data_IF_457645630712
#
_entry.id   IF_457645630712
#
_cell.length_a   1.000
_cell.length_b   1.000
_cell.length_c   1.000
_cell.angle_alpha   90.00
_cell.angle_beta   90.00
_cell.angle_gamma   90.00
#
_symmetry.space_group_name_H-M   'P 1'
#
loop_
_entity.id
_entity.type
_entity.pdbx_description
1 polymer ?
#
# COMPACT_ATOMS: atom_id res chain seq x y z
N UNK A 1 -15.30 29.23 -89.56
CA UNK A 1 -15.16 29.93 -89.03
C UNK A 1 -15.03 30.23 -87.40
N UNK A 2 -13.44 30.52 -87.27
CA UNK A 2 -13.04 31.03 -86.39
C UNK A 2 -13.72 31.68 -85.13
N UNK A 3 -12.50 32.20 -84.31
CA UNK A 3 -10.51 32.51 -84.47
C UNK A 3 -11.13 32.74 -82.39
N UNK A 4 -9.31 32.10 -82.32
CA UNK A 4 -8.45 31.99 -81.07
C UNK A 4 -8.36 33.55 -80.42
N UNK A 5 -8.25 33.24 -78.84
CA UNK A 5 -7.37 33.92 -77.84
C UNK A 5 -7.70 33.99 -76.45
N UNK A 6 -6.79 34.09 -75.83
CA UNK A 6 -5.52 33.77 -75.39
C UNK A 6 -5.30 34.15 -73.90
N UNK A 7 -4.11 33.61 -72.78
CA UNK A 7 -3.68 33.82 -72.11
C UNK A 7 -4.33 33.44 -70.26
N UNK A 8 -3.70 33.15 -69.51
CA UNK A 8 -2.46 32.70 -69.17
C UNK A 8 -2.17 32.64 -67.79
N UNK A 9 -1.14 32.02 -67.17
CA UNK A 9 -1.03 31.62 -66.08
C UNK A 9 -1.49 30.66 -65.02
N UNK A 10 -0.36 29.19 -65.11
CA UNK A 10 1.14 28.90 -65.34
C UNK A 10 1.50 28.86 -63.66
N UNK A 11 1.80 27.77 -63.10
CA UNK A 11 1.81 27.89 -61.48
C UNK A 11 2.10 26.58 -61.04
N UNK A 12 2.36 26.04 -61.33
CA UNK A 12 3.74 24.55 -61.00
C UNK A 12 3.06 23.48 -59.81
N UNK A 13 3.55 22.05 -60.31
CA UNK A 13 3.66 21.33 -59.69
C UNK A 13 4.68 19.95 -60.74
N UNK A 14 5.76 19.74 -60.29
CA UNK A 14 6.47 19.01 -60.96
C UNK A 14 6.05 17.47 -61.33
N UNK A 15 5.81 16.89 -62.33
CA UNK A 15 5.91 15.50 -62.41
C UNK A 15 7.57 14.87 -63.07
N UNK A 16 7.79 13.81 -62.21
CA UNK A 16 9.04 12.89 -62.35
C UNK A 16 8.60 12.41 -63.04
N UNK A 17 8.68 11.91 -64.02
CA UNK A 17 9.01 10.74 -65.46
C UNK A 17 9.80 9.62 -65.14
N UNK A 18 9.99 8.37 -65.06
CA UNK A 18 10.50 6.89 -64.79
C UNK A 18 11.13 7.15 -66.10
N UNK A 19 12.18 5.28 -65.34
CA UNK A 19 12.65 4.76 -66.53
C UNK A 19 13.88 4.61 -67.09
N UNK A 20 14.77 3.94 -67.63
CA UNK A 20 15.05 2.39 -67.39
C UNK A 20 16.62 2.25 -67.08
N UNK A 21 16.32 0.62 -66.83
CA UNK A 21 17.16 -0.52 -67.76
C UNK A 21 18.73 -0.70 -67.19
N UNK A 22 18.89 -2.04 -67.23
CA UNK A 22 20.10 -2.87 -67.52
C UNK A 22 21.01 -3.11 -66.44
N UNK A 23 21.82 -4.28 -66.18
CA UNK A 23 21.65 -5.37 -66.17
C UNK A 23 22.28 -6.59 -65.56
N UNK A 24 21.82 -7.85 -65.41
CA UNK A 24 22.29 -9.22 -64.90
C UNK A 24 23.77 -9.01 -65.23
N UNK A 25 24.23 -10.66 -64.48
CA UNK A 25 24.47 -11.51 -63.90
C UNK A 25 25.86 -12.04 -62.97
N UNK A 26 25.90 -13.08 -62.17
CA UNK A 26 26.55 -13.51 -61.27
C UNK A 26 28.17 -13.54 -61.22
N UNK A 27 28.67 -13.53 -60.26
CA UNK A 27 29.79 -14.68 -60.25
C UNK A 27 30.46 -14.88 -58.63
N UNK A 28 30.76 -16.26 -58.33
CA UNK A 28 30.75 -16.90 -57.23
C UNK A 28 32.52 -17.22 -56.57
N UNK A 29 32.38 -16.63 -55.21
CA UNK A 29 33.52 -17.58 -54.58
C UNK A 29 34.68 -16.64 -53.87
N UNK A 30 34.43 -16.99 -52.34
CA UNK A 30 35.40 -16.58 -51.24
C UNK A 30 35.44 -15.92 -50.65
N UNK A 31 35.81 -15.93 -49.31
CA UNK A 31 35.34 -16.06 -47.56
C UNK A 31 36.30 -14.54 -47.19
N UNK A 32 35.07 -13.70 -46.36
CA UNK A 32 35.57 -12.91 -45.48
C UNK A 32 35.42 -12.81 -43.98
N UNK A 33 36.60 -13.05 -43.20
CA UNK A 33 36.37 -12.82 -41.82
C UNK A 33 35.15 -11.63 -41.46
N UNK A 34 34.55 -11.92 -40.17
CA UNK A 34 34.15 -11.24 -39.62
C UNK A 34 34.10 -9.60 -39.43
N UNK A 35 33.65 -8.93 -39.73
CA UNK A 35 33.43 -7.54 -39.48
C UNK A 35 32.28 -7.32 -38.54
N UNK A 36 32.99 -7.03 -37.38
CA UNK A 36 31.96 -6.82 -36.35
C UNK A 36 31.36 -5.46 -36.03
N UNK A 37 29.86 -5.46 -36.62
CA UNK A 37 28.81 -4.37 -36.78
C UNK A 37 28.60 -4.29 -35.46
N UNK A 38 28.90 -2.96 -34.99
CA UNK A 38 28.21 -2.35 -33.68
C UNK A 38 26.54 -2.41 -33.38
N UNK A 39 26.13 -3.07 -32.37
CA UNK A 39 24.85 -2.95 -32.46
C UNK A 39 24.56 -1.33 -32.22
N UNK A 40 23.54 -0.45 -32.96
CA UNK A 40 22.89 0.24 -32.28
C UNK A 40 21.68 -0.36 -30.67
N UNK A 41 21.48 0.41 -29.84
CA UNK A 41 20.49 0.23 -29.17
C UNK A 41 19.27 -0.03 -29.05
N UNK A 42 18.74 -1.03 -28.94
CA UNK A 42 17.34 -1.27 -29.84
C UNK A 42 16.48 -0.65 -28.82
N UNK A 43 15.31 0.39 -29.02
CA UNK A 43 14.54 0.93 -27.75
C UNK A 43 14.64 -0.65 -26.66
N UNK A 44 13.69 0.30 -25.36
CA UNK A 44 13.90 -0.58 -24.77
C UNK A 44 12.00 -1.26 -24.64
N UNK A 45 12.64 -2.75 -24.56
CA UNK A 45 11.20 -3.05 -24.34
C UNK A 45 10.96 -3.00 -23.09
N UNK A 46 9.83 -2.30 -22.30
CA UNK A 46 9.45 -2.69 -21.03
C UNK A 46 8.63 -3.89 -20.81
N UNK A 47 9.95 -5.25 -20.14
CA UNK A 47 9.05 -6.07 -19.70
C UNK A 47 7.50 -5.65 -19.20
N UNK A 48 6.34 -6.54 -20.05
CA UNK A 48 5.11 -6.52 -19.52
C UNK A 48 4.65 -6.58 -18.17
N UNK A 49 4.32 -5.93 -17.62
CA UNK A 49 4.43 -5.78 -15.30
C UNK A 49 4.99 -7.34 -15.26
N UNK A 50 6.03 -7.09 -14.07
CA UNK A 50 6.27 -8.16 -13.13
C UNK A 50 5.09 -8.71 -12.53
N UNK A 51 3.99 -9.69 -12.53
CA UNK A 51 3.45 -9.94 -11.74
C UNK A 51 4.42 -10.93 -10.51
N UNK A 52 5.37 -10.94 -10.63
CA UNK A 52 6.42 -12.27 -10.37
C UNK A 52 7.16 -11.72 -8.55
N UNK A 53 7.07 -10.64 -8.67
CA UNK A 53 7.60 -10.00 -7.04
C UNK A 53 7.04 -10.69 -5.60
N UNK A 54 7.46 -11.81 -5.04
CA UNK A 54 6.88 -12.45 -3.82
C UNK A 54 6.97 -11.34 -3.14
N UNK A 55 5.31 -11.00 -2.32
CA UNK A 55 5.15 -9.73 -1.55
C UNK A 55 5.58 -10.31 -0.16
N UNK A 56 6.67 -11.03 0.50
CA UNK A 56 6.79 -11.44 1.95
C UNK A 56 6.13 -10.33 2.77
N UNK A 57 4.97 -10.40 3.09
CA UNK A 57 4.21 -9.97 4.57
C UNK A 57 4.89 -10.71 5.72
N UNK A 58 5.87 -10.29 6.33
CA UNK A 58 6.43 -11.24 7.35
C UNK A 58 5.71 -10.71 8.51
N UNK A 59 5.12 -9.62 8.80
CA UNK A 59 3.81 -9.36 9.42
C UNK A 59 2.56 -8.73 9.12
N UNK A 60 1.64 -9.79 8.65
CA UNK A 60 0.49 -9.82 8.22
C UNK A 60 -0.67 -9.22 9.17
N UNK A 61 -1.59 -8.64 9.23
CA UNK A 61 -2.98 -8.76 10.31
C UNK A 61 -2.99 -10.12 10.87
N UNK A 62 -3.18 -11.53 10.18
CA UNK A 62 -2.96 -12.86 10.54
C UNK A 62 -2.02 -13.25 9.83
N UNK A 63 -1.68 -14.85 9.80
CA UNK A 63 -1.39 -15.66 8.79
C UNK A 63 -1.81 -16.07 7.48
N UNK A 64 -3.48 -15.82 7.86
CA UNK A 64 -4.26 -16.37 6.37
C UNK A 64 -4.09 -15.36 5.22
N UNK A 65 -4.31 -14.01 5.79
CA UNK A 65 -4.03 -13.03 5.43
C UNK A 65 -2.78 -12.53 4.60
N UNK A 66 -1.92 -13.05 5.53
CA UNK A 66 -0.57 -12.62 4.62
C UNK A 66 -0.12 -14.16 3.39
N UNK A 67 -0.87 -14.68 3.76
CA UNK A 67 -1.12 -16.04 2.78
C UNK A 67 -1.61 -15.48 1.31
N UNK A 68 -2.94 -14.90 1.07
CA UNK A 68 -3.48 -14.90 0.66
C UNK A 68 -2.84 -12.94 0.20
N UNK A 69 -1.98 -12.69 0.10
CA UNK A 69 -1.62 -11.13 0.11
C UNK A 69 -1.41 -10.85 -1.65
N UNK A 70 -0.67 -11.79 -2.55
CA UNK A 70 -0.42 -11.30 -3.72
C UNK A 70 -2.18 -11.64 -4.47
N UNK A 71 -2.87 -12.60 -3.97
CA UNK A 71 -3.81 -12.78 -5.04
C UNK A 71 -5.03 -11.62 -4.83
N UNK A 72 -5.34 -11.07 -2.98
CA UNK A 72 -5.39 -9.63 -2.76
C UNK A 72 -4.93 -8.55 -3.88
N UNK A 73 -3.51 -8.38 -3.88
CA UNK A 73 -2.98 -7.82 -4.26
C UNK A 73 -3.54 -7.74 -6.19
N UNK A 74 -3.46 -9.00 -6.82
CA UNK A 74 -3.51 -9.10 -8.27
C UNK A 74 -5.47 -9.13 -8.47
N UNK A 75 -6.69 -8.89 -7.31
CA UNK A 75 -7.52 -8.36 -7.34
C UNK A 75 -7.80 -6.81 -7.14
N UNK A 76 -6.90 -6.41 -6.53
CA UNK A 76 -7.13 -4.58 -6.82
C UNK A 76 -6.49 -4.68 -8.01
N UNK A 77 -5.54 -5.09 -8.87
CA UNK A 77 -4.88 -4.57 -10.42
C UNK A 77 -6.56 -4.94 -11.42
N UNK A 78 -6.55 -6.05 -11.34
CA UNK A 78 -8.24 -6.86 -12.10
C UNK A 78 -9.09 -5.91 -12.15
N UNK A 79 -9.35 -5.44 -11.31
CA UNK A 79 -10.50 -4.45 -10.90
C UNK A 79 -10.13 -3.41 -11.79
N UNK A 80 -9.30 -2.64 -11.92
CA UNK A 80 -8.86 -1.23 -12.97
C UNK A 80 -8.54 -1.76 -14.51
N UNK A 81 -8.58 -2.81 -14.66
CA UNK A 81 -7.27 -3.14 -15.77
C UNK A 81 -9.17 -3.61 -17.14
N UNK A 82 -8.45 -2.61 -18.23
CA UNK A 82 -9.71 -2.15 -18.93
C UNK A 82 -9.86 -3.22 -20.05
N UNK A 83 -8.61 -4.12 -20.73
CA UNK A 83 -7.99 -4.57 -21.69
C UNK A 83 -7.28 -6.06 -21.48
N UNK A 84 -7.41 -6.89 -21.51
CA UNK A 84 -6.34 -8.24 -20.73
C UNK A 84 -6.14 -8.90 -22.40
N UNK A 85 -4.78 -9.28 -22.62
CA UNK A 85 -4.17 -9.68 -23.94
C UNK A 85 -4.43 -11.31 -23.56
N UNK A 86 -4.05 -11.85 -23.14
CA UNK A 86 -4.49 -13.08 -23.02
C UNK A 86 -5.06 -13.62 -21.51
N UNK A 87 -6.22 -13.79 -21.08
CA UNK A 87 -6.87 -14.21 -20.21
C UNK A 87 -6.47 -15.50 -20.06
N UNK A 88 -6.68 -16.86 -20.62
CA UNK A 88 -6.19 -18.53 -20.57
C UNK A 88 -4.76 -17.70 -19.91
N UNK A 89 -3.68 -17.25 -20.09
CA UNK A 89 -2.83 -17.57 -19.46
C UNK A 89 -3.01 -16.86 -17.88
N UNK A 90 -3.62 -15.47 -17.68
CA UNK A 90 -3.97 -14.93 -16.28
C UNK A 90 -4.24 -15.87 -15.55
N UNK A 91 -5.89 -17.17 -15.98
CA UNK A 91 -6.59 -17.98 -15.49
C UNK A 91 -5.57 -18.97 -14.86
N UNK A 92 -4.33 -19.32 -15.64
CA UNK A 92 -3.04 -20.16 -15.59
C UNK A 92 -2.30 -20.08 -14.37
N UNK A 93 -2.23 -18.71 -14.50
CA UNK A 93 -1.16 -17.76 -13.11
C UNK A 93 -2.47 -17.92 -11.88
N UNK A 94 -3.54 -17.55 -11.93
CA UNK A 94 -4.23 -17.81 -11.09
C UNK A 94 -4.79 -18.92 -10.00
N UNK A 95 -4.43 -19.63 -11.04
CA UNK A 95 -4.56 -21.21 -10.71
C UNK A 95 -3.72 -21.76 -9.68
N UNK A 96 -2.08 -21.07 -10.18
CA UNK A 96 -1.16 -22.04 -9.52
C UNK A 96 -0.84 -21.10 -8.48
N UNK A 97 -1.35 -19.55 -8.45
CA UNK A 97 -1.14 -18.45 -6.87
C UNK A 97 -2.73 -19.28 -5.94
N UNK A 98 -3.55 -19.47 -6.29
CA UNK A 98 -4.19 -20.78 -5.25
C UNK A 98 -3.71 -21.59 -4.86
N UNK A 99 -2.95 -21.93 -5.50
CA UNK A 99 -2.54 -23.65 -4.94
C UNK A 99 -1.16 -22.51 -4.25
N UNK A 100 -0.59 -21.85 -3.98
CA UNK A 100 0.66 -21.06 -3.36
C UNK A 100 0.10 -21.18 -2.52
N UNK A 101 -1.26 -20.38 -2.73
CA UNK A 101 -1.60 -20.15 -1.30
C UNK A 101 -2.13 -21.11 -0.63
N UNK A 102 -2.77 -21.92 -0.50
CA UNK A 102 -3.19 -23.07 0.15
C UNK A 102 -1.61 -23.62 0.76
N UNK A 103 -0.54 -23.91 0.11
CA UNK A 103 0.29 -24.36 0.64
C UNK A 103 0.82 -23.44 1.67
N UNK A 104 1.15 -22.69 1.61
CA UNK A 104 1.42 -21.29 2.42
C UNK A 104 0.49 -21.57 3.74
N UNK A 105 -1.15 -21.28 3.36
CA UNK A 105 -1.68 -20.89 4.39
C UNK A 105 -1.73 -23.28 5.68
N UNK A 106 -1.31 -23.86 4.94
CA UNK A 106 -1.31 -25.28 5.31
C UNK A 106 -0.50 -25.00 5.99
N UNK A 107 0.86 -24.06 5.84
CA UNK A 107 2.06 -24.49 6.59
C UNK A 107 2.08 -23.33 7.86
N UNK A 108 0.83 -22.56 7.81
CA UNK A 108 0.51 -21.61 9.15
C UNK A 108 -0.44 -23.16 10.34
N UNK A 109 -0.15 -22.06 11.83
CA UNK A 109 -1.22 -22.20 12.31
C UNK A 109 -2.56 -22.35 12.41
N UNK A 110 -2.88 -22.27 11.05
CA UNK A 110 -4.56 -22.47 10.71
C UNK A 110 -5.04 -23.42 10.62
N UNK A 111 -6.34 -23.87 10.83
CA UNK A 111 -7.20 -24.80 11.12
C UNK A 111 -7.26 -25.09 9.25
N UNK A 112 -7.44 -26.15 8.99
CA UNK A 112 -7.40 -26.89 7.42
C UNK A 112 -9.23 -26.45 7.15
N UNK A 113 -9.91 -26.74 7.87
CA UNK A 113 -11.49 -26.29 7.56
C UNK A 113 -11.48 -24.59 6.76
N UNK A 114 -10.64 -23.96 7.79
CA UNK A 114 -10.77 -21.93 7.82
C UNK A 114 -9.50 -21.90 6.08
N UNK A 115 -8.79 -22.67 5.70
CA UNK A 115 -8.06 -22.84 4.31
C UNK A 115 -8.59 -22.85 3.38
N UNK A 116 -9.64 -24.60 3.32
CA UNK A 116 -10.61 -24.76 2.84
C UNK A 116 -11.76 -23.44 2.62
N UNK A 117 -12.03 -22.76 3.46
CA UNK A 117 -12.87 -22.03 3.21
C UNK A 117 -12.17 -20.81 2.76
N UNK A 118 -11.38 -20.48 2.94
CA UNK A 118 -10.73 -18.79 2.46
C UNK A 118 -10.19 -19.08 0.79
N UNK A 119 -9.79 -20.71 0.81
CA UNK A 119 -9.56 -20.81 -1.10
C UNK A 119 -10.86 -20.91 -1.74
N UNK A 120 -12.30 -21.40 -1.10
CA UNK A 120 -13.28 -20.59 -1.91
C UNK A 120 -14.00 -19.72 -2.08
N UNK A 121 -13.48 -18.70 -0.81
CA UNK A 121 -14.04 -17.39 -0.96
C UNK A 121 -13.03 -16.94 -2.39
N UNK A 122 -11.42 -16.76 -2.25
CA UNK A 122 -10.77 -16.34 -2.88
C UNK A 122 -11.06 -16.76 -4.34
N UNK A 123 -11.64 -18.06 -4.69
CA UNK A 123 -11.79 -18.23 -5.77
C UNK A 123 -13.36 -17.48 -6.40
N UNK A 124 -14.16 -17.59 -5.86
CA UNK A 124 -15.34 -16.67 -5.98
C UNK A 124 -15.14 -15.40 -5.96
N UNK A 125 -14.22 -14.39 -5.14
CA UNK A 125 -13.67 -13.33 -5.05
C UNK A 125 -13.16 -12.29 -6.71
N UNK A 126 -11.89 -13.76 -7.00
CA UNK A 126 -11.47 -13.22 -7.98
C UNK A 126 -12.86 -13.56 -9.53
N UNK A 127 -13.16 -14.53 -9.55
CA UNK A 127 -13.83 -14.80 -10.50
C UNK A 127 -15.02 -13.64 -10.70
N UNK A 128 -15.58 -13.30 -9.58
CA UNK A 128 -16.64 -12.04 -9.54
C UNK A 128 -15.92 -10.79 -10.18
N UNK A 129 -14.80 -10.43 -9.89
CA UNK A 129 -13.72 -9.39 -10.16
C UNK A 129 -13.34 -9.61 -11.52
N UNK A 130 -12.94 -10.49 -12.47
CA UNK A 130 -12.46 -10.88 -13.61
C UNK A 130 -13.92 -10.66 -14.33
N UNK A 131 -15.13 -11.27 -14.29
CA UNK A 131 -16.33 -11.49 -14.58
C UNK A 131 -17.12 -9.93 -14.22
N UNK A 132 -16.62 -8.90 -13.61
CA UNK A 132 -16.84 -7.65 -13.70
C UNK A 132 -16.45 -6.54 -14.14
N UNK A 133 -15.24 -7.01 -15.03
CA UNK A 133 -14.44 -6.23 -16.38
C UNK A 133 -15.15 -6.50 -17.72
N UNK A 134 -14.77 -5.64 -18.62
CA UNK A 134 -15.15 -4.93 -19.84
C UNK A 134 -14.73 -6.87 -20.81
N UNK A 135 -13.84 -7.28 -19.89
CA UNK A 135 -13.39 -8.25 -21.07
C UNK A 135 -13.76 -9.53 -20.39
N UNK A 136 -13.55 -9.57 -19.08
CA UNK A 136 -14.07 -10.90 -18.82
C UNK A 136 -15.64 -12.23 -18.99
N UNK A 137 -16.55 -11.09 -19.69
CA UNK A 137 -17.80 -11.88 -20.23
C UNK A 137 -17.54 -12.34 -21.42
N UNK A 138 -16.39 -11.78 -22.11
CA UNK A 138 -15.68 -12.33 -23.39
C UNK A 138 -14.52 -13.22 -23.92
N UNK A 139 -14.19 -13.91 -22.40
CA UNK A 139 -13.34 -14.03 -22.35
C UNK A 139 -13.21 -16.04 -21.92
N UNK A 140 -14.65 -16.55 -22.38
CA UNK A 140 -15.00 -18.11 -21.53
C UNK A 140 -14.88 -18.10 -20.13
N UNK A 141 -14.47 -17.22 -19.34
CA UNK A 141 -14.25 -17.06 -18.01
C UNK A 141 -15.32 -17.87 -17.04
N UNK A 142 -16.43 -17.24 -17.67
CA UNK A 142 -17.33 -18.16 -17.00
C UNK A 142 -17.79 -19.83 -16.95
N UNK A 143 -17.08 -20.33 -18.39
CA UNK A 143 -17.20 -21.57 -18.67
C UNK A 143 -16.39 -22.39 -17.38
N UNK A 144 -15.22 -22.09 -17.20
CA UNK A 144 -14.06 -22.71 -16.27
C UNK A 144 -12.98 -21.54 -15.58
N UNK A 145 -14.81 -21.53 -14.74
CA UNK A 145 -14.31 -20.09 -13.25
C UNK A 145 -13.02 -20.97 -12.69
N UNK A 146 -12.42 -20.55 -11.38
CA UNK A 146 -11.62 -20.93 -10.64
C UNK A 146 -12.14 -21.71 -9.84
N UNK A 147 -13.19 -20.97 -9.36
CA UNK A 147 -14.50 -21.62 -8.38
C UNK A 147 -14.79 -23.03 -8.74
N UNK A 148 -14.94 -23.24 -10.10
CA UNK A 148 -15.60 -24.81 -10.88
C UNK A 148 -14.25 -25.45 -10.57
N UNK A 149 -13.31 -24.76 -11.03
CA UNK A 149 -12.50 -25.96 -11.33
C UNK A 149 -11.32 -26.64 -9.74
N UNK A 150 -11.25 -25.54 -8.83
CA UNK A 150 -11.44 -25.92 -7.31
C UNK A 150 -12.19 -26.42 -6.63
N UNK A 151 -13.42 -26.30 -6.53
CA UNK A 151 -14.70 -26.63 -5.96
C UNK A 151 -16.10 -27.09 -6.50
N UNK A 152 -15.62 -27.25 -7.95
CA UNK A 152 -16.81 -27.94 -8.65
C UNK A 152 -18.33 -26.91 -8.63
N UNK A 153 -18.33 -26.14 -8.04
CA UNK A 153 -19.33 -24.76 -7.74
C UNK A 153 -19.39 -24.03 -8.47
N UNK A 154 -20.65 -22.93 -8.87
CA UNK A 154 -20.72 -22.06 -9.78
C UNK A 154 -21.94 -20.96 -8.79
N UNK A 155 -21.69 -21.56 -7.63
CA UNK A 155 -22.72 -21.04 -6.57
C UNK A 155 -22.28 -20.19 -5.64
N UNK A 156 -20.93 -19.52 -5.72
CA UNK A 156 -20.21 -18.97 -4.81
C UNK A 156 -20.59 -17.84 -3.70
N UNK A 157 -21.10 -16.99 -5.12
CA UNK A 157 -21.75 -15.49 -4.38
C UNK A 157 -22.95 -15.80 -3.15
N UNK A 158 -24.01 -16.88 -3.43
CA UNK A 158 -24.31 -17.07 -2.25
C UNK A 158 -23.91 -17.84 -1.29
N UNK A 159 -23.54 -18.88 -1.45
CA UNK A 159 -22.49 -19.80 -0.28
C UNK A 159 -21.34 -19.19 0.17
N UNK A 160 -20.54 -17.91 -0.25
CA UNK A 160 -20.07 -17.49 0.68
C UNK A 160 -20.42 -16.61 2.14
N UNK A 161 -21.85 -16.21 1.94
CA UNK A 161 -22.46 -15.17 2.99
C UNK A 161 -23.03 -16.34 3.34
N UNK A 162 -23.48 -17.42 3.41
CA UNK A 162 -24.20 -18.44 4.36
C UNK A 162 -23.07 -18.97 5.36
N UNK A 163 -21.50 -19.55 4.36
CA UNK A 163 -20.28 -19.38 5.59
C UNK A 163 -20.14 -18.38 6.16
N UNK A 164 -19.84 -17.06 6.03
CA UNK A 164 -19.88 -15.91 6.65
C UNK A 164 -20.69 -16.08 7.74
N UNK A 165 -22.01 -16.02 7.57
CA UNK A 165 -23.36 -16.49 8.76
C UNK A 165 -22.24 -17.57 9.89
N UNK A 166 -22.33 -18.51 9.06
CA UNK A 166 -21.71 -19.93 10.34
C UNK A 166 -20.54 -19.65 10.82
N UNK A 167 -19.61 -18.52 10.13
CA UNK A 167 -18.33 -18.27 11.04
C UNK A 167 -18.87 -17.23 12.34
N UNK A 168 -19.74 -16.46 12.08
CA UNK A 168 -20.42 -15.77 13.16
C UNK A 168 -21.06 -15.58 14.53
N UNK A 169 -21.04 -16.99 13.93
CA UNK A 169 -21.77 -17.78 15.37
C UNK A 169 -20.63 -18.16 16.42
N UNK A 170 -19.45 -18.61 15.46
CA UNK A 170 -18.04 -18.62 16.87
C UNK A 170 -17.09 -17.78 16.45
N UNK A 171 -17.32 -16.53 16.43
CA UNK A 171 -16.36 -15.90 15.12
C UNK A 171 -14.55 -15.56 15.85
N UNK A 172 -14.36 -15.90 17.45
CA UNK A 172 -13.17 -16.32 18.49
C UNK A 172 -12.32 -17.57 17.81
N UNK A 173 -13.00 -18.74 17.45
CA UNK A 173 -12.16 -19.40 16.64
C UNK A 173 -11.95 -19.34 15.44
N UNK A 174 -12.63 -18.07 14.65
CA UNK A 174 -12.79 -17.88 12.63
C UNK A 174 -11.99 -16.73 12.49
N UNK A 175 -11.58 -15.67 14.07
CA UNK A 175 -11.38 -14.32 13.63
C UNK A 175 -10.16 -14.34 12.53
N UNK A 176 -9.06 -15.29 12.09
CA UNK A 176 -8.26 -14.97 10.75
C UNK A 176 -9.18 -15.10 9.65
N UNK A 177 -10.24 -15.80 9.31
CA UNK A 177 -11.04 -15.74 8.28
C UNK A 177 -12.06 -14.97 7.95
N UNK A 178 -12.55 -14.25 9.58
CA UNK A 178 -13.53 -13.01 9.13
C UNK A 178 -12.55 -11.97 9.18
N UNK A 179 -11.66 -11.85 9.19
CA UNK A 179 -10.62 -10.83 8.34
C UNK A 179 -10.27 -10.68 7.17
N UNK A 180 -10.10 -12.21 6.23
CA UNK A 180 -10.11 -12.45 4.97
C UNK A 180 -11.31 -11.99 4.21
N UNK A 181 -12.37 -12.47 5.15
CA UNK A 181 -13.75 -11.82 4.55
C UNK A 181 -14.03 -10.21 4.31
N UNK A 182 -13.99 -9.96 5.68
CA UNK A 182 -13.41 -7.88 5.35
C UNK A 182 -13.01 -7.17 4.58
N UNK A 183 -11.53 -7.82 4.10
CA UNK A 183 -10.49 -7.84 3.01
C UNK A 183 -11.58 -7.88 1.88
N UNK A 184 -12.22 -8.73 1.72
CA UNK A 184 -12.67 -8.95 0.29
C UNK A 184 -13.71 -8.25 0.27
N UNK A 185 -14.66 -8.33 1.09
CA UNK A 185 -15.84 -7.12 0.68
C UNK A 185 -15.43 -5.76 1.25
N UNK A 186 -14.26 -5.42 1.37
CA UNK A 186 -14.00 -3.73 1.60
C UNK A 186 -13.29 -3.89 0.30
N UNK A 187 -12.94 -4.75 -0.84
CA UNK A 187 -11.92 -4.43 -2.14
C UNK A 187 -13.32 -4.63 -3.23
N UNK A 188 -14.50 -4.49 -3.23
CA UNK A 188 -15.97 -4.42 -3.55
C UNK A 188 -16.29 -5.77 -3.95
N UNK A 189 -16.22 -7.19 -3.13
CA UNK A 189 -16.93 -8.41 -3.48
C UNK A 189 -18.26 -8.11 -2.96
N UNK A 190 -19.48 -8.18 -3.62
CA UNK A 190 -20.57 -8.19 -3.71
C UNK A 190 -21.79 -9.57 -3.42
N UNK A 191 -20.72 -10.55 -4.34
CA UNK A 191 -21.84 -11.92 -4.19
C UNK A 191 -23.69 -11.54 -4.80
N UNK A 192 -23.66 -12.36 -3.84
CA UNK A 192 -25.29 -12.31 -3.99
C UNK A 192 -26.41 -10.49 -4.33
N UNK A 193 -25.67 -10.10 -3.21
CA UNK A 193 -25.86 -8.67 -2.86
C UNK A 193 -25.54 -7.48 -4.47
N UNK A 194 -25.04 -8.37 -5.36
CA UNK A 194 -25.29 -7.73 -6.86
C UNK A 194 -26.62 -7.57 -7.66
N UNK A 195 -27.64 -8.62 -6.99
CA UNK A 195 -28.66 -8.49 -7.67
C UNK A 195 -29.89 -8.00 -6.93
N UNK A 196 -29.40 -8.24 -5.58
CA UNK A 196 -30.87 -7.60 -4.85
C UNK A 196 -31.00 -5.91 -4.60
N UNK A 197 -32.42 -6.09 -4.21
CA UNK A 197 -32.88 -4.37 -4.17
C UNK A 197 -32.49 -3.93 -3.03
N UNK A 198 -31.56 -2.62 -2.80
CA UNK A 198 -31.05 -2.39 -1.88
C UNK A 198 -29.94 -3.47 -1.41
N UNK A 199 -29.11 -3.88 -1.77
CA UNK A 199 -28.02 -4.81 -1.87
C UNK A 199 -26.81 -4.22 -1.39
N UNK A 200 -26.90 -2.83 -1.92
CA UNK A 200 -25.28 -2.37 -1.34
C UNK A 200 -25.62 -1.73 0.09
N UNK A 201 -27.11 -1.12 0.49
CA UNK A 201 -26.67 -0.92 1.63
C UNK A 201 -26.59 -2.39 3.00
N UNK A 202 -27.78 -3.10 2.57
CA UNK A 202 -27.39 -4.72 2.92
C UNK A 202 -26.02 -4.97 3.17
N UNK A 203 -24.98 -4.53 1.74
CA UNK A 203 -23.58 -5.19 2.11
C UNK A 203 -22.93 -4.31 3.29
N UNK A 204 -23.19 -2.91 3.12
CA UNK A 204 -22.42 -2.17 3.86
C UNK A 204 -22.67 -2.05 5.51
N UNK A 205 -24.04 -2.92 5.74
CA UNK A 205 -24.52 -3.23 7.10
C UNK A 205 -23.34 -4.21 7.49
N UNK A 206 -23.36 -5.44 6.50
CA UNK A 206 -22.77 -6.58 7.02
C UNK A 206 -21.12 -6.17 6.94
N UNK A 207 -20.20 -5.62 6.09
CA UNK A 207 -19.20 -4.99 6.08
C UNK A 207 -18.59 -4.54 7.96
N UNK A 208 -20.22 -3.40 8.24
CA UNK A 208 -19.53 -3.03 9.56
C UNK A 208 -19.76 -3.32 10.70
N UNK A 209 -21.16 -4.92 10.60
CA UNK A 209 -21.21 -5.06 12.04
C UNK A 209 -19.91 -6.42 11.85
N UNK A 210 -19.65 -6.85 10.81
CA UNK A 210 -18.01 -7.69 10.30
C UNK A 210 -17.03 -6.70 10.99
N UNK A 211 -16.47 -5.80 11.00
CA UNK A 211 -15.53 -4.74 11.45
C UNK A 211 -15.66 -5.08 13.21
N UNK A 212 -16.90 -4.32 13.30
CA UNK A 212 -16.74 -4.40 15.02
C UNK A 212 -16.62 -5.35 15.33
N UNK A 213 -17.14 -6.78 14.92
CA UNK A 213 -17.13 -8.05 15.33
C UNK A 213 -15.46 -8.59 15.16
N UNK A 214 -14.57 -8.63 14.50
CA UNK A 214 -12.53 -8.44 14.43
C UNK A 214 -12.62 -7.43 15.36
N UNK A 215 -12.48 -6.31 15.48
CA UNK A 215 -12.28 -5.15 16.41
C UNK A 215 -12.62 -5.55 17.76
N UNK A 216 -13.85 -6.02 18.40
CA UNK A 216 -14.25 -6.28 19.41
C UNK A 216 -13.19 -7.68 20.03
N UNK A 217 -12.97 -8.89 19.24
CA UNK A 217 -12.18 -9.57 19.43
C UNK A 217 -10.31 -9.52 19.24
N UNK A 218 -10.18 -8.59 18.75
CA UNK A 218 -8.55 -7.70 18.88
C UNK A 218 -8.34 -7.60 20.24
N UNK A 219 -9.31 -6.94 20.47
CA UNK A 219 -9.21 -5.97 21.41
C UNK A 219 -8.94 -4.65 20.72
N UNK A 220 -8.26 -3.32 21.95
CA UNK A 220 -8.11 -1.82 21.34
C UNK A 220 -6.35 -2.11 20.94
N UNK A 221 -6.48 -2.44 19.71
CA UNK A 221 -5.32 -2.28 18.52
C UNK A 221 -4.68 -0.98 18.96
N UNK A 222 -2.70 -1.23 19.84
CA UNK A 222 -2.33 -0.29 19.56
C UNK A 222 -2.42 0.44 18.12
N UNK A 223 -3.08 1.48 18.32
CA UNK A 223 -3.24 2.65 17.49
C UNK A 223 -1.83 3.32 16.65
N UNK A 224 -0.88 2.44 16.65
CA UNK A 224 0.62 3.07 16.61
C UNK A 224 0.71 2.24 15.41
N UNK A 225 0.99 3.25 14.20
CA UNK A 225 1.01 3.30 12.69
C UNK A 225 2.34 2.64 11.96
N UNK A 226 3.15 2.52 13.24
CA UNK A 226 4.62 1.92 12.71
C UNK A 226 5.30 1.14 14.35
N UNK A 227 5.46 0.40 14.16
CA UNK A 227 6.49 -0.40 15.25
C UNK A 227 8.06 0.66 15.85
N UNK A 228 8.13 1.09 14.88
CA UNK A 228 9.24 2.77 15.24
C UNK A 228 8.73 3.85 15.14
N UNK A 229 7.44 3.94 15.59
CA UNK A 229 6.71 5.68 15.68
C UNK A 229 7.57 6.36 16.86
N UNK A 230 8.32 6.01 17.45
CA UNK A 230 9.21 6.72 18.25
C UNK A 230 10.22 6.81 16.83
N UNK A 231 9.84 7.49 15.88
CA UNK A 231 11.44 8.81 15.43
C UNK A 231 11.91 9.06 16.55
N UNK A 232 13.02 8.90 16.11
CA UNK A 232 14.29 9.26 17.43
C UNK A 232 13.37 10.29 17.97
N UNK A 233 13.16 9.95 19.20
CA UNK A 233 13.01 10.90 20.49
C UNK A 233 13.80 12.27 20.27
N UNK A 234 13.39 13.43 19.44
CA UNK A 234 14.14 14.74 19.51
C UNK A 234 13.98 15.23 20.85
N UNK A 235 14.96 14.71 21.68
CA UNK A 235 15.22 15.25 22.75
C UNK A 235 15.25 17.23 22.52
N UNK A 236 14.16 17.78 22.00
CA UNK A 236 14.27 18.84 22.09
C UNK A 236 13.88 19.02 24.24
N UNK A 237 15.33 18.67 24.72
CA UNK A 237 15.71 19.05 26.06
C UNK A 237 14.36 19.90 26.64
N UNK A 238 13.08 19.46 26.59
CA UNK A 238 12.69 20.52 28.09
C UNK A 238 13.07 19.93 29.26
N UNK A 239 14.24 20.60 29.34
CA UNK A 239 15.08 20.09 30.59
C UNK A 239 14.24 21.31 31.44
N UNK A 240 13.37 22.10 31.01
CA UNK A 240 12.96 23.32 31.70
C UNK A 240 11.97 22.78 32.56
N UNK A 241 11.06 21.83 32.04
CA UNK A 241 9.53 21.20 32.76
C UNK A 241 9.91 20.14 33.74
N UNK A 242 11.12 20.00 34.15
CA UNK A 242 11.58 19.12 34.92
C UNK A 242 12.45 19.67 36.70
N UNK A 243 12.61 21.06 36.39
CA UNK A 243 13.63 21.60 37.23
C UNK A 243 11.78 21.88 38.49
N UNK A 244 11.57 20.69 39.41
CA UNK A 244 10.34 21.27 40.62
C UNK A 244 10.60 22.51 41.12
N UNK A 245 9.55 23.71 40.90
CA UNK A 245 9.95 24.45 41.64
C UNK A 245 10.51 24.91 42.76
N UNK A 246 10.60 24.44 44.05
CA UNK A 246 11.48 23.88 45.13
C UNK A 246 12.60 24.42 45.06
N UNK A 247 13.55 23.97 43.62
CA UNK A 247 15.03 23.98 43.67
C UNK A 247 14.96 25.74 43.10
N UNK A 248 14.07 26.38 42.32
CA UNK A 248 14.53 27.48 42.57
C UNK A 248 14.21 28.25 43.06
N UNK A 249 13.10 28.17 44.07
CA UNK A 249 12.66 28.62 45.16
C UNK A 249 14.09 28.85 46.44
N UNK A 250 14.86 27.48 46.24
CA UNK A 250 15.61 27.44 46.75
C UNK A 250 17.25 28.03 47.36
N UNK A 251 17.59 27.84 45.38
CA UNK A 251 18.53 28.69 45.10
C UNK A 251 18.03 30.12 45.11
N UNK A 252 16.98 30.80 44.76
CA UNK A 252 16.61 32.60 45.27
C UNK A 252 16.95 32.46 46.58
N UNK A 253 16.62 31.76 47.85
CA UNK A 253 16.66 32.03 48.69
C UNK A 253 17.77 31.78 49.13
N UNK A 254 18.98 31.11 48.89
CA UNK A 254 20.15 30.94 49.19
C UNK A 254 20.81 32.41 48.55
N UNK A 255 20.70 32.90 47.40
CA UNK A 255 21.04 33.66 46.68
C UNK A 255 20.63 34.90 47.68
N UNK A 256 19.45 35.40 48.07
CA UNK A 256 19.23 36.14 48.79
C UNK A 256 19.91 36.47 50.01
N UNK A 257 20.11 35.41 50.72
CA UNK A 257 20.83 35.49 51.55
C UNK A 257 22.39 35.55 51.93
N UNK A 258 23.02 35.04 51.04
CA UNK A 258 24.54 35.50 50.65
C UNK A 258 24.28 37.14 50.31
N UNK A 259 23.38 37.58 49.49
CA UNK A 259 23.28 38.77 49.05
C UNK A 259 23.18 39.84 50.90
N UNK A 260 22.38 39.52 51.56
CA UNK A 260 21.71 39.83 52.76
C UNK A 260 22.81 39.74 54.01
N UNK A 261 23.74 38.89 53.95
CA UNK A 261 24.54 38.60 54.79
C UNK A 261 26.37 39.23 53.94
N UNK A 262 26.28 39.52 52.66
CA UNK A 262 27.30 40.39 52.52
C UNK A 262 27.24 41.91 52.64
N UNK A 263 25.60 42.30 52.09
CA UNK A 263 25.49 43.44 52.84
C UNK A 263 25.72 44.42 54.53
N UNK A 264 25.35 43.20 55.27
CA UNK A 264 25.08 43.13 56.71
C UNK A 264 26.77 43.15 56.76
N UNK A 265 27.52 42.59 56.44
CA UNK A 265 29.18 43.03 56.67
C UNK A 265 29.59 44.15 56.46
N UNK A 266 29.25 44.09 54.75
CA UNK A 266 29.91 45.80 54.49
C UNK A 266 29.09 46.77 55.56
N UNK A 267 27.93 46.90 56.31
CA UNK A 267 27.37 47.66 56.60
C UNK A 267 28.06 47.63 57.92
N UNK A 268 28.19 46.50 58.48
CA UNK A 268 29.76 46.37 59.82
C UNK A 268 30.61 47.13 59.81
N UNK A 269 31.34 46.21 58.76
CA UNK A 269 32.85 46.99 58.26
C UNK A 269 32.72 48.96 58.11
N UNK A 270 31.78 49.16 57.47
CA UNK A 270 30.99 50.53 57.45
C UNK A 270 30.91 51.06 58.78
N UNK A 271 30.42 50.59 59.68
CA UNK A 271 30.00 51.06 61.03
C UNK A 271 30.69 51.27 62.05
N UNK A 272 31.74 50.71 62.50
CA UNK A 272 32.68 50.08 63.28
C UNK A 272 33.44 51.85 62.56
N UNK A 273 33.94 52.56 62.31
CA UNK A 273 34.51 53.95 62.25
C UNK A 273 33.66 54.95 62.27
N UNK A 274 32.57 54.78 62.59
CA UNK A 274 31.22 55.94 63.64
C UNK A 274 31.16 55.43 64.79
N UNK A 275 31.28 54.40 65.36
CA UNK A 275 30.89 53.52 66.89
C UNK A 275 32.40 54.46 67.68
N UNK A 276 33.47 54.38 66.69
CA UNK A 276 34.59 54.99 67.16
C UNK A 276 34.94 56.37 67.55
N UNK A 277 34.21 56.94 66.22
CA UNK A 277 33.96 58.56 66.78
C UNK A 277 32.72 59.13 67.75
N UNK A 278 31.83 58.53 67.90
CA UNK A 278 31.05 58.44 68.86
C UNK A 278 31.73 58.58 70.42
N UNK A 279 32.32 57.33 70.49
CA UNK A 279 32.94 56.83 72.00
C UNK A 279 34.55 57.52 72.15
N UNK A 280 34.81 58.19 71.47
CA UNK A 280 35.98 59.31 71.07
C UNK A 280 35.18 60.19 71.85
N UNK A 281 34.33 60.96 71.27
CA UNK A 281 33.46 62.13 71.77
C UNK A 281 32.71 62.28 73.10
N UNK A 282 32.40 60.79 73.74
CA UNK A 282 31.86 60.57 74.93
C UNK A 282 33.11 60.32 75.97
N UNK A 283 34.26 60.47 75.72
CA UNK A 283 35.44 60.00 76.68
C UNK A 283 36.55 61.65 76.55
N UNK A 284 36.17 62.67 76.18
CA UNK A 284 36.81 63.85 76.34
C UNK A 284 35.68 64.49 77.64
N UNK A 285 36.39 64.70 78.84
CA UNK A 285 35.84 65.20 79.47
C UNK A 285 35.32 66.43 80.15
#
# INVERSE_FOLDING_TARGET
>A
MGNNNNSGGDGDRTVIIPTPGAARQPNLSQPATPVQSRQSPDPLVQPAGDFAAPLEVEQGLNPLVAAASTLLTVAIKLRSTMQHNNPPQLHKQLTEEIRNFELKAKNSTTNQDSVLAARYLLCTVVDEIVLSTPWGAGSGWSQHSLLSLFHKDISGGEKCFDVLRKLLETPSKHLDLLELFYLCLSLGFRGKYKLVQRGQEQLEQIRDNLFRTVEKLRGEMERDLSPRWRGLYNRKRNLVQFVPLWVIASCVFAALVVSYSGFRWWLYASTEPTVQQVESLSSEP
#
